data_IF_218054108786
#
_entry.id   IF_218054108786
#
_cell.length_a   1.000
_cell.length_b   1.000
_cell.length_c   1.000
_cell.angle_alpha   90.00
_cell.angle_beta   90.00
_cell.angle_gamma   90.00
#
_symmetry.space_group_name_H-M   'P 1'
#
loop_
_entity.id
_entity.type
_entity.pdbx_description
1 polymer ?
#
# COMPACT_ATOMS: atom_id res chain seq x y z
N UNK A 1 30.93 -9.26 90.43
CA UNK A 1 30.60 -7.68 89.83
C UNK A 1 30.07 -7.86 88.44
N UNK A 2 28.79 -7.62 88.55
CA UNK A 2 27.88 -8.26 87.19
C UNK A 2 28.48 -7.01 85.98
N UNK A 3 28.73 -7.17 84.90
CA UNK A 3 28.82 -6.55 83.31
C UNK A 3 27.75 -6.52 82.70
N UNK A 4 27.28 -5.32 83.13
CA UNK A 4 25.49 -4.88 81.72
C UNK A 4 25.58 -4.36 80.75
N UNK A 5 25.77 -5.35 79.74
CA UNK A 5 25.72 -5.16 78.16
C UNK A 5 24.31 -4.40 77.71
N UNK A 6 24.49 -3.48 77.52
CA UNK A 6 23.85 -1.92 76.81
C UNK A 6 23.22 -2.82 75.76
N UNK A 7 22.31 -3.47 75.44
CA UNK A 7 21.89 -3.37 74.07
C UNK A 7 21.29 -2.10 73.53
N UNK A 8 21.60 -1.30 72.24
CA UNK A 8 21.19 -0.61 71.66
C UNK A 8 20.24 -1.27 70.63
N UNK A 9 18.99 -0.67 70.73
CA UNK A 9 18.40 -1.27 69.86
C UNK A 9 17.98 -0.25 68.61
N UNK A 10 18.12 -1.04 67.48
CA UNK A 10 18.47 -0.05 66.24
C UNK A 10 16.71 0.63 65.88
N UNK A 11 16.42 1.71 65.68
CA UNK A 11 15.43 1.87 65.21
C UNK A 11 15.39 1.53 63.58
N UNK A 12 14.14 0.92 63.67
CA UNK A 12 13.48 0.75 61.48
C UNK A 12 13.54 1.01 61.38
N UNK A 13 13.97 2.69 60.37
CA UNK A 13 12.99 3.05 59.80
C UNK A 13 11.83 3.00 58.84
N UNK A 14 10.67 3.54 58.66
CA UNK A 14 10.05 3.32 57.85
C UNK A 14 10.68 3.16 56.34
N UNK A 15 11.20 2.55 55.29
CA UNK A 15 11.20 2.70 53.65
C UNK A 15 9.85 3.82 53.37
N UNK A 16 10.21 5.16 53.45
CA UNK A 16 9.95 6.45 52.24
C UNK A 16 10.07 5.53 51.24
N UNK A 17 8.58 6.20 50.12
CA UNK A 17 8.64 5.16 48.82
C UNK A 17 8.89 6.05 47.98
N UNK A 18 10.19 5.97 47.43
CA UNK A 18 10.94 6.60 46.79
C UNK A 18 10.77 6.91 45.55
N UNK A 19 9.55 7.93 45.21
CA UNK A 19 8.89 8.75 44.62
C UNK A 19 9.28 8.67 43.48
N UNK A 20 10.54 9.16 43.03
CA UNK A 20 11.54 9.79 42.14
C UNK A 20 11.86 8.22 41.34
N UNK A 21 11.82 7.13 41.81
CA UNK A 21 12.56 5.66 41.62
C UNK A 21 11.15 5.73 40.75
N UNK A 22 9.86 5.72 40.79
CA UNK A 22 8.33 5.38 40.33
C UNK A 22 8.19 6.18 39.36
N UNK A 23 8.70 7.76 39.11
CA UNK A 23 8.85 8.75 38.42
C UNK A 23 9.36 8.64 37.15
N UNK A 24 10.68 7.82 37.62
CA UNK A 24 11.59 7.43 36.42
C UNK A 24 10.79 5.97 35.97
N UNK A 25 10.27 5.36 36.57
CA UNK A 25 9.53 3.71 35.69
C UNK A 25 8.32 4.44 34.94
N UNK A 26 7.62 5.33 35.40
CA UNK A 26 6.21 5.78 34.37
C UNK A 26 6.94 6.59 33.10
N UNK A 27 8.50 7.38 33.43
CA UNK A 27 8.65 8.25 32.54
C UNK A 27 8.76 7.10 31.02
N UNK A 28 9.81 6.29 31.55
CA UNK A 28 10.81 5.15 30.70
C UNK A 28 9.27 3.96 30.31
N UNK A 29 8.25 4.25 31.00
CA UNK A 29 6.82 3.06 29.76
C UNK A 29 6.42 4.12 28.83
N UNK A 30 6.32 5.61 28.82
CA UNK A 30 5.49 6.15 27.87
C UNK A 30 6.09 6.25 26.32
N UNK A 31 7.43 6.28 26.30
CA UNK A 31 8.13 6.30 25.20
C UNK A 31 8.21 4.52 24.38
N UNK A 32 8.28 3.78 25.20
CA UNK A 32 8.22 2.62 25.05
C UNK A 32 6.83 1.82 24.65
N UNK A 33 5.86 2.06 24.80
CA UNK A 33 4.25 1.90 24.53
C UNK A 33 4.37 2.67 23.06
N UNK A 34 5.03 4.02 23.31
CA UNK A 34 4.62 4.65 21.80
C UNK A 34 5.53 4.22 20.70
N UNK A 35 7.09 3.43 20.75
CA UNK A 35 7.45 2.49 20.54
C UNK A 35 6.73 1.59 19.75
N UNK A 36 6.07 0.93 20.59
CA UNK A 36 5.77 -0.31 20.32
C UNK A 36 4.43 -0.62 19.17
N UNK A 37 3.68 0.63 18.99
CA UNK A 37 2.85 1.19 18.46
C UNK A 37 2.78 1.79 17.26
N UNK A 38 3.97 2.31 16.65
CA UNK A 38 4.60 2.24 15.65
C UNK A 38 4.92 1.49 14.59
N UNK A 39 5.08 0.30 15.04
CA UNK A 39 5.33 -1.01 14.08
C UNK A 39 4.61 -1.89 13.68
N UNK A 40 3.50 -1.31 12.83
CA UNK A 40 3.23 -2.25 11.73
C UNK A 40 2.68 -2.02 10.94
N UNK A 41 3.79 -2.01 9.58
CA UNK A 41 3.42 -1.98 8.13
C UNK A 41 3.94 -3.13 7.15
N UNK A 42 3.91 -4.27 7.43
CA UNK A 42 4.18 -5.11 7.21
C UNK A 42 3.52 -5.77 5.09
N UNK A 43 4.43 -4.61 4.55
CA UNK A 43 3.62 -4.56 3.07
C UNK A 43 3.48 -6.45 2.53
N UNK A 44 3.23 -7.48 2.79
CA UNK A 44 2.75 -8.78 2.35
C UNK A 44 2.38 -8.66 0.85
N UNK A 45 3.54 -8.87 -0.07
CA UNK A 45 3.53 -9.06 -1.65
C UNK A 45 2.69 -10.36 -2.16
N UNK A 46 1.46 -10.67 -2.31
CA UNK A 46 1.00 -12.00 -2.26
C UNK A 46 0.99 -12.13 -3.33
N UNK A 47 1.86 -13.17 -3.97
CA UNK A 47 1.06 -13.11 -5.59
C UNK A 47 0.79 -14.13 -5.27
N UNK A 48 -0.64 -13.80 -5.96
CA UNK A 48 -1.91 -14.66 -6.45
C UNK A 48 -1.89 -15.50 -7.94
N UNK A 49 -0.71 -16.77 -7.39
CA UNK A 49 -1.03 -17.66 -8.87
C UNK A 49 -2.48 -18.02 -8.98
N UNK A 50 -3.69 -18.49 -9.59
CA UNK A 50 -4.73 -18.71 -9.79
C UNK A 50 -5.07 -20.24 -9.32
N UNK A 51 -6.05 -20.16 -8.59
CA UNK A 51 -5.65 -21.87 -7.59
C UNK A 51 -6.77 -22.62 -8.62
N UNK A 52 -5.71 -24.23 -8.81
CA UNK A 52 -6.33 -25.43 -9.81
C UNK A 52 -7.65 -25.56 -8.41
N UNK A 53 -8.78 -25.30 -9.24
CA UNK A 53 -9.98 -25.97 -8.54
C UNK A 53 -10.22 -26.53 -6.98
N UNK A 54 -10.05 -26.21 -5.94
CA UNK A 54 -10.78 -27.34 -4.72
C UNK A 54 -11.43 -26.14 -3.73
N UNK A 55 -11.88 -26.29 -3.56
CA UNK A 55 -12.72 -25.19 -2.20
C UNK A 55 -12.05 -25.37 -1.11
N UNK A 56 -11.45 -24.57 -0.49
CA UNK A 56 -11.76 -24.19 1.03
C UNK A 56 -11.60 -22.98 1.30
N UNK A 57 -12.43 -22.58 2.60
CA UNK A 57 -12.82 -21.38 3.33
C UNK A 57 -12.61 -20.36 3.36
N UNK A 58 -13.15 -19.47 3.74
CA UNK A 58 -13.27 -18.36 4.47
C UNK A 58 -12.15 -17.56 5.26
N UNK A 59 -11.86 -16.74 4.34
CA UNK A 59 -11.48 -15.50 5.64
C UNK A 59 -11.91 -14.45 4.74
N UNK A 60 -12.52 -13.82 5.08
CA UNK A 60 -12.62 -12.11 4.26
C UNK A 60 -11.61 -11.45 4.60
N UNK A 61 -10.87 -11.62 3.48
CA UNK A 61 -9.85 -10.90 2.74
C UNK A 61 -10.52 -9.54 2.30
N UNK A 62 -10.23 -8.21 3.42
CA UNK A 62 -10.50 -7.01 2.48
C UNK A 62 -9.96 -6.92 1.36
N UNK A 63 -11.28 -7.35 0.49
CA UNK A 63 -10.96 -7.37 -1.00
C UNK A 63 -10.32 -6.04 -1.15
N UNK A 64 -8.95 -5.94 -1.53
CA UNK A 64 -8.29 -4.72 -1.84
C UNK A 64 -8.78 -4.22 -3.07
N UNK A 65 -9.04 -3.27 -2.91
CA UNK A 65 -9.18 -2.19 -4.70
C UNK A 65 -8.16 -2.52 -5.34
N UNK A 66 -7.79 -2.69 -5.92
CA UNK A 66 -6.73 -2.33 -7.37
C UNK A 66 -7.49 -2.73 -8.79
N UNK A 67 -6.72 -1.73 -9.51
CA UNK A 67 -7.37 -1.03 -10.61
C UNK A 67 -5.79 -1.95 -12.01
N UNK A 68 -7.01 -2.41 -12.97
CA UNK A 68 -6.12 -3.51 -14.14
C UNK A 68 -6.45 -2.65 -15.31
N UNK A 69 -5.35 -2.38 -15.96
CA UNK A 69 -5.49 -2.11 -17.21
C UNK A 69 -5.08 -3.34 -18.68
N UNK A 70 -6.42 -3.89 -19.39
CA UNK A 70 -6.39 -5.57 -19.84
C UNK A 70 -6.01 -4.64 -21.55
N UNK A 71 -5.08 -5.07 -22.24
CA UNK A 71 -4.70 -5.08 -23.08
C UNK A 71 -4.84 -5.95 -24.37
N UNK A 72 -6.56 -5.43 -24.89
CA UNK A 72 -6.66 -6.62 -26.13
C UNK A 72 -6.22 -5.80 -27.13
N UNK A 73 -6.27 -7.41 -28.44
CA UNK A 73 -5.94 -6.61 -29.80
C UNK A 73 -6.80 -5.60 -30.39
N UNK A 74 -8.38 -5.37 -30.00
CA UNK A 74 -8.88 -4.17 -30.46
C UNK A 74 -9.24 -3.42 -29.77
N UNK A 75 -9.38 -3.57 -28.35
CA UNK A 75 -9.70 -2.51 -27.37
C UNK A 75 -8.65 -2.60 -26.38
N UNK A 76 -8.44 -1.43 -25.29
CA UNK A 76 -8.00 -1.08 -23.61
C UNK A 76 -9.09 -1.15 -23.09
N UNK A 77 -9.00 -1.97 -22.06
CA UNK A 77 -10.26 -2.25 -20.63
C UNK A 77 -9.24 -2.11 -19.64
N UNK A 78 -10.43 -0.71 -18.98
CA UNK A 78 -9.76 -0.19 -17.26
C UNK A 78 -10.98 -0.97 -16.40
N UNK A 79 -10.54 -1.77 -15.67
CA UNK A 79 -11.21 -2.53 -14.58
C UNK A 79 -10.78 -2.34 -13.00
N UNK A 80 -11.96 -2.15 -11.92
CA UNK A 80 -11.42 -2.43 -10.47
C UNK A 80 -12.39 -3.82 -10.33
N UNK A 81 -11.32 -4.39 -9.41
CA UNK A 81 -11.22 -5.81 -8.72
C UNK A 81 -12.30 -6.26 -7.80
N UNK A 82 -12.72 -5.05 -7.31
CA UNK A 82 -14.14 -4.47 -6.55
C UNK A 82 -15.35 -4.40 -7.25
N UNK A 83 -15.54 -3.19 -8.57
CA UNK A 83 -16.33 -2.69 -8.73
C UNK A 83 -16.22 -3.25 -10.67
N UNK A 84 -15.57 -4.07 -10.75
CA UNK A 84 -15.60 -4.41 -12.48
C UNK A 84 -15.32 -3.65 -13.28
N UNK A 85 -15.76 -3.64 -14.93
CA UNK A 85 -15.32 -2.51 -15.56
C UNK A 85 -15.41 -1.37 -15.60
N UNK A 86 -14.61 -0.64 -15.61
CA UNK A 86 -14.58 0.83 -15.21
C UNK A 86 -15.30 1.05 -16.65
N UNK A 87 -14.52 0.89 -17.85
CA UNK A 87 -14.68 1.66 -19.48
C UNK A 87 -13.87 0.90 -20.17
N UNK A 88 -14.44 0.49 -21.64
CA UNK A 88 -13.75 -0.07 -22.38
C UNK A 88 -13.66 1.00 -23.29
N UNK A 89 -12.42 1.02 -24.40
CA UNK A 89 -11.41 2.34 -25.03
C UNK A 89 -11.46 1.38 -26.45
N UNK A 90 -12.24 1.50 -27.27
CA UNK A 90 -12.32 1.05 -28.57
C UNK A 90 -11.07 1.44 -29.25
N UNK A 91 -10.43 0.91 -30.45
CA UNK A 91 -9.12 1.41 -30.95
C UNK A 91 -9.47 3.35 -31.72
N UNK A 92 -8.91 3.51 -32.28
CA UNK A 92 -9.05 5.15 -32.44
C UNK A 92 -7.87 5.33 -33.69
N UNK A 93 -8.58 5.08 -35.09
CA UNK A 93 -8.03 5.37 -36.51
C UNK A 93 -6.96 3.95 -36.79
N UNK A 94 -7.44 2.56 -35.83
CA UNK A 94 -6.95 0.75 -35.90
C UNK A 94 -5.71 1.39 -35.18
N UNK A 95 -5.78 2.39 -34.21
CA UNK A 95 -4.52 1.93 -32.74
C UNK A 95 -5.07 2.50 -31.37
N UNK A 96 -4.07 1.60 -30.96
CA UNK A 96 -5.47 2.14 -29.17
C UNK A 96 -4.81 3.45 -28.96
N UNK A 97 -6.12 4.14 -28.38
CA UNK A 97 -6.15 5.30 -27.59
C UNK A 97 -5.13 5.73 -26.31
N UNK A 98 -4.20 5.71 -26.33
CA UNK A 98 -3.46 6.19 -25.19
C UNK A 98 -3.42 7.46 -24.66
N UNK A 99 -4.55 7.85 -25.34
CA UNK A 99 -5.20 9.59 -24.75
C UNK A 99 -6.20 9.23 -24.08
N UNK A 100 -7.21 8.56 -23.94
CA UNK A 100 -8.02 7.96 -23.43
C UNK A 100 -8.45 7.40 -22.52
N UNK A 101 -7.11 6.34 -22.92
CA UNK A 101 -6.66 5.52 -21.32
C UNK A 101 -6.13 6.62 -20.38
N UNK A 102 -4.89 7.34 -20.36
CA UNK A 102 -4.87 8.42 -19.77
C UNK A 102 -5.47 9.26 -19.27
N UNK A 103 -6.38 9.81 -20.20
CA UNK A 103 -7.29 11.18 -19.58
C UNK A 103 -8.10 10.03 -18.35
N UNK A 104 -8.69 8.76 -18.59
CA UNK A 104 -9.38 8.26 -17.32
C UNK A 104 -8.73 7.54 -16.11
N UNK A 105 -7.42 7.51 -16.57
CA UNK A 105 -6.43 7.01 -15.31
C UNK A 105 -6.00 8.58 -14.67
N UNK A 106 -5.97 9.74 -15.23
CA UNK A 106 -5.94 10.83 -14.74
C UNK A 106 -6.85 10.80 -13.64
N UNK A 107 -8.46 10.42 -14.45
CA UNK A 107 -9.68 11.13 -13.80
C UNK A 107 -9.59 9.80 -12.07
N UNK A 108 -9.32 8.47 -12.49
CA UNK A 108 -8.62 7.46 -11.38
C UNK A 108 -7.91 7.87 -9.98
N UNK A 109 -7.03 8.78 -10.53
CA UNK A 109 -5.78 9.04 -9.46
C UNK A 109 -6.70 10.44 -8.52
N UNK A 110 -7.05 11.16 -9.13
CA UNK A 110 -8.26 12.05 -8.43
C UNK A 110 -8.88 11.64 -7.71
N UNK A 111 -9.82 10.61 -7.67
CA UNK A 111 -10.39 9.84 -6.83
C UNK A 111 -9.11 8.94 -5.63
N UNK A 112 -8.51 8.70 -6.42
CA UNK A 112 -7.64 7.53 -5.62
C UNK A 112 -6.01 8.08 -5.26
N UNK A 113 -6.04 9.50 -5.40
CA UNK A 113 -4.54 9.89 -4.83
C UNK A 113 -3.52 9.12 -3.57
N UNK A 114 -3.38 8.22 -3.09
CA UNK A 114 -2.42 7.47 -2.69
C UNK A 114 -2.35 6.39 -3.29
N UNK A 115 -3.15 5.62 -4.32
CA UNK A 115 -2.94 4.30 -4.82
C UNK A 115 -1.95 4.58 -5.62
N UNK A 116 -0.54 3.88 -5.97
CA UNK A 116 0.03 4.12 -6.49
C UNK A 116 0.59 3.04 -7.35
N UNK A 117 -0.14 1.76 -7.28
CA UNK A 117 -0.55 0.14 -8.07
C UNK A 117 -1.30 0.21 -9.07
N UNK A 118 -0.83 -0.70 -10.01
CA UNK A 118 -1.69 -1.06 -11.29
C UNK A 118 -1.31 -1.88 -11.61
N UNK A 119 -2.17 -3.15 -12.78
CA UNK A 119 -2.01 -4.22 -12.71
C UNK A 119 -2.14 -4.12 -13.88
N UNK A 120 -1.31 -4.76 -15.21
CA UNK A 120 -1.54 -4.95 -16.59
C UNK A 120 -1.50 -5.95 -17.51
N UNK A 121 -2.67 -6.50 -17.78
CA UNK A 121 -3.35 -8.17 -18.35
C UNK A 121 -3.28 -7.66 -20.11
N UNK A 122 -2.07 -8.69 -20.12
CA UNK A 122 -1.70 -8.74 -21.74
C UNK A 122 -2.46 -9.70 -22.19
N UNK A 123 -3.06 -9.38 -23.35
CA UNK A 123 -3.55 -10.85 -24.54
C UNK A 123 -2.73 -11.73 -25.03
N UNK A 124 -2.52 -12.82 -25.75
CA UNK A 124 -1.08 -13.14 -25.74
C UNK A 124 -0.92 -12.83 -27.67
N UNK A 125 -0.14 -12.72 -27.80
CA UNK A 125 0.45 -12.03 -29.03
C UNK A 125 0.30 -10.33 -28.82
N UNK A 126 0.00 -9.82 -27.56
CA UNK A 126 0.49 -8.21 -27.98
C UNK A 126 2.01 -7.66 -28.12
N UNK A 127 1.94 -6.85 -29.08
CA UNK A 127 3.32 -6.64 -29.83
C UNK A 127 4.15 -5.34 -28.43
N UNK A 128 5.07 -5.79 -28.26
CA UNK A 128 5.87 -5.36 -27.47
C UNK A 128 6.01 -3.63 -27.09
N UNK A 129 6.07 -2.58 -28.89
CA UNK A 129 5.85 -1.88 -28.69
C UNK A 129 4.30 -1.14 -28.04
N UNK A 130 2.95 -1.73 -28.04
CA UNK A 130 2.13 -1.51 -27.34
C UNK A 130 2.56 -1.88 -25.45
N UNK A 131 2.75 -2.95 -25.62
CA UNK A 131 3.32 -2.80 -23.95
C UNK A 131 3.79 -1.47 -23.40
N UNK A 132 4.70 -1.29 -23.84
CA UNK A 132 5.68 -0.02 -23.50
C UNK A 132 4.81 1.12 -23.62
N UNK A 133 4.11 1.19 -24.82
CA UNK A 133 3.80 2.66 -24.78
C UNK A 133 2.05 2.64 -23.88
N UNK A 134 1.80 1.39 -23.46
CA UNK A 134 0.71 1.54 -22.44
C UNK A 134 1.46 1.75 -20.93
N UNK A 135 2.69 1.15 -20.75
CA UNK A 135 3.36 1.39 -19.41
C UNK A 135 3.76 2.80 -19.33
N UNK A 136 4.12 3.68 -20.12
CA UNK A 136 4.24 4.77 -20.24
C UNK A 136 3.09 5.59 -20.12
N UNK A 137 2.17 5.24 -20.44
CA UNK A 137 1.04 6.16 -20.01
C UNK A 137 0.19 5.85 -19.24
N UNK A 138 0.36 4.61 -18.41
CA UNK A 138 0.33 4.15 -17.06
C UNK A 138 0.93 4.76 -15.77
N UNK A 139 2.23 4.95 -16.38
CA UNK A 139 3.40 5.71 -15.12
C UNK A 139 3.41 7.23 -15.14
N UNK A 140 3.12 7.67 -15.85
CA UNK A 140 3.36 9.45 -15.69
C UNK A 140 2.04 9.91 -16.85
N UNK A 141 1.47 11.06 -16.66
CA UNK A 141 0.96 12.28 -17.26
C UNK A 141 1.78 13.40 -17.53
N UNK A 142 2.12 13.99 -18.82
CA UNK A 142 2.44 15.26 -19.42
C UNK A 142 1.68 16.37 -19.30
N UNK A 143 1.65 17.33 -18.10
CA UNK A 143 0.37 18.26 -17.74
C UNK A 143 0.94 19.16 -18.18
N UNK A 144 0.43 20.42 -19.27
CA UNK A 144 0.81 22.03 -19.46
C UNK A 144 0.21 22.59 -18.49
N UNK A 145 1.31 23.47 -17.38
CA UNK A 145 1.08 24.03 -16.29
C UNK A 145 2.15 25.00 -17.19
N UNK A 146 1.25 26.52 -16.76
CA UNK A 146 1.41 27.89 -16.99
C UNK A 146 2.28 28.23 -17.84
N UNK A 147 3.65 27.90 -17.76
CA UNK A 147 4.88 28.32 -18.14
C UNK A 147 5.47 26.85 -18.36
N UNK A 148 5.47 26.03 -18.17
CA UNK A 148 5.93 24.68 -18.63
C UNK A 148 5.38 23.59 -18.65
N UNK A 149 5.59 22.20 -19.08
CA UNK A 149 5.56 21.19 -19.20
C UNK A 149 5.94 20.44 -18.19
N UNK A 150 4.96 19.56 -17.38
CA UNK A 150 5.18 18.93 -15.99
C UNK A 150 5.00 17.69 -16.07
N UNK A 151 5.58 16.93 -15.56
CA UNK A 151 5.50 15.42 -15.40
C UNK A 151 4.69 15.01 -13.62
N UNK A 152 3.63 14.25 -13.96
CA UNK A 152 2.58 14.09 -13.15
C UNK A 152 2.72 12.34 -12.87
N UNK A 153 3.13 11.68 -11.95
CA UNK A 153 3.01 10.40 -11.25
C UNK A 153 1.24 10.34 -11.86
N UNK A 154 1.16 8.70 -12.28
CA UNK A 154 -0.35 8.29 -11.73
C UNK A 154 -0.34 6.79 -11.42
N UNK A 155 0.19 6.01 -11.32
CA UNK A 155 0.58 4.50 -11.16
C UNK A 155 1.81 4.19 -11.49
N UNK A 156 3.24 4.34 -10.72
CA UNK A 156 4.61 4.00 -11.06
C UNK A 156 4.89 2.57 -10.39
N UNK A 157 3.66 1.72 -9.33
CA UNK A 157 3.95 0.01 -9.36
C UNK A 157 3.07 -0.37 -10.04
N UNK A 158 3.55 -0.79 -11.11
CA UNK A 158 3.39 -1.60 -12.23
C UNK A 158 3.26 -2.86 -12.18
N UNK A 159 2.10 -3.60 -11.81
CA UNK A 159 2.36 -5.44 -12.16
C UNK A 159 2.01 -5.65 -13.61
N UNK A 160 2.52 -6.78 -14.40
CA UNK A 160 1.96 -7.71 -15.23
C UNK A 160 1.53 -9.09 -15.26
N UNK A 161 0.71 -9.05 -15.74
CA UNK A 161 0.45 -10.59 -16.43
C UNK A 161 -0.27 -10.71 -17.47
N UNK A 162 -1.70 -12.05 -17.41
CA UNK A 162 -2.21 -12.50 -18.57
C UNK A 162 -3.61 -12.00 -18.79
N UNK A 163 -4.08 -11.71 -19.66
CA UNK A 163 -5.41 -11.27 -19.52
C UNK A 163 -6.59 -12.70 -19.96
N UNK A 164 -7.12 -12.71 -18.87
CA UNK A 164 -8.49 -13.50 -19.26
C UNK A 164 -9.35 -13.07 -20.20
#
# INVERSE_FOLDING_TARGET
MSVRTRVRRARRSVPELDITAFMNLMVVLVPFLLLSAVFSNLAILELNLPPDNQQADNEQQKKERNFEVIVRKDSLVVADTLGGVIKRISLKDGKQDFKALSDLLVAIKLKYPKKENISLLLEPETPYDTLVQVMDTVREVKVLEVTSVVRKELFPQIAIGDAP
#
